data_IF_338368971829
#
_entry.id   IF_338368971829
#
_cell.length_a   1.000
_cell.length_b   1.000
_cell.length_c   1.000
_cell.angle_alpha   90.00
_cell.angle_beta   90.00
_cell.angle_gamma   90.00
#
_symmetry.space_group_name_H-M   'P 1'
#
loop_
_entity.id
_entity.type
_entity.pdbx_description
1 polymer ?
#
# COMPACT_ATOMS: atom_id res chain seq x y z
N UNK A 1 -9.96 11.66 12.21
CA UNK A 1 -8.90 11.20 11.81
C UNK A 1 -7.66 11.36 12.33
N UNK A 2 -6.79 11.19 13.38
CA UNK A 2 -5.88 11.43 14.19
C UNK A 2 -4.63 11.99 12.82
N UNK A 3 -3.56 13.32 13.24
CA UNK A 3 -3.12 13.98 12.49
C UNK A 3 -1.58 13.73 13.14
N UNK A 4 -0.90 13.61 12.18
CA UNK A 4 0.65 13.39 12.53
C UNK A 4 1.33 14.60 11.46
N UNK A 5 1.71 15.30 11.79
CA UNK A 5 2.99 16.66 11.39
C UNK A 5 4.11 16.43 11.48
N UNK A 6 4.58 16.32 10.47
CA UNK A 6 6.08 16.36 10.42
C UNK A 6 6.34 17.71 9.67
N UNK A 7 5.46 18.76 9.92
CA UNK A 7 5.78 20.35 9.29
C UNK A 7 5.53 21.12 10.72
N UNK A 8 6.68 21.60 11.36
CA UNK A 8 6.52 22.59 12.43
C UNK A 8 6.20 23.91 12.57
N UNK A 9 5.68 24.08 11.47
CA UNK A 9 5.39 25.28 11.16
C UNK A 9 3.60 25.29 10.41
N UNK A 10 3.47 24.39 10.20
CA UNK A 10 2.07 24.58 9.57
C UNK A 10 1.38 23.34 11.08
N UNK A 11 -0.03 23.70 11.41
CA UNK A 11 -1.29 22.80 12.36
C UNK A 11 -1.93 22.35 11.72
N UNK A 12 -2.24 21.09 11.22
CA UNK A 12 -3.54 20.57 10.45
C UNK A 12 -4.24 19.69 11.14
N UNK A 13 -5.50 20.09 10.74
CA UNK A 13 -6.09 19.31 11.48
C UNK A 13 -7.34 18.87 10.68
N UNK A 14 -7.92 17.36 10.74
CA UNK A 14 -8.66 16.71 9.76
C UNK A 14 -9.92 16.43 10.72
N UNK A 15 -11.02 17.38 9.66
CA UNK A 15 -12.45 17.33 10.48
C UNK A 15 -13.52 16.63 9.39
N UNK A 16 -14.86 17.06 10.48
CA UNK A 16 -15.86 16.86 9.35
C UNK A 16 -16.90 17.72 9.62
N UNK A 17 -16.78 18.85 8.40
CA UNK A 17 -17.45 19.83 8.26
C UNK A 17 -18.48 19.90 7.60
N UNK A 18 -20.26 19.74 8.05
CA UNK A 18 -21.63 19.45 7.14
C UNK A 18 -21.54 18.24 6.67
N UNK A 19 -20.70 17.46 7.53
CA UNK A 19 -20.94 16.41 6.39
C UNK A 19 -20.24 16.04 5.74
N UNK A 20 -19.10 16.60 5.33
CA UNK A 20 -17.64 16.47 4.33
C UNK A 20 -16.35 16.65 4.96
N UNK A 21 -15.30 15.69 4.69
CA UNK A 21 -14.01 15.24 5.03
C UNK A 21 -13.34 16.63 4.60
N UNK A 22 -12.53 17.38 5.47
CA UNK A 22 -12.01 18.64 5.52
C UNK A 22 -10.74 18.63 5.80
N UNK A 23 -9.61 19.52 5.30
CA UNK A 23 -8.35 19.46 5.72
C UNK A 23 -8.20 20.76 6.55
N UNK A 24 -7.76 21.65 7.46
CA UNK A 24 -7.45 22.67 7.93
C UNK A 24 -6.01 22.92 7.85
N UNK A 25 -5.24 23.56 7.39
CA UNK A 25 -4.10 24.21 7.50
C UNK A 25 -4.00 25.13 8.13
N UNK A 26 -3.38 25.50 9.71
CA UNK A 26 -3.41 26.90 10.06
C UNK A 26 -1.78 27.30 10.47
N UNK A 27 -1.29 28.12 9.69
CA UNK A 27 -0.15 29.10 9.88
C UNK A 27 -0.01 30.39 10.62
N UNK A 28 0.98 31.03 10.95
CA UNK A 28 1.27 32.26 11.51
C UNK A 28 1.54 33.24 10.33
N UNK A 29 1.57 33.12 9.51
CA UNK A 29 1.36 33.98 8.28
C UNK A 29 0.94 33.34 6.93
N UNK A 30 0.48 34.18 6.34
CA UNK A 30 -0.24 33.75 5.09
C UNK A 30 0.46 32.32 4.42
N UNK A 31 0.00 31.13 4.20
CA UNK A 31 0.80 30.26 3.20
C UNK A 31 1.43 30.55 1.83
N UNK A 32 -0.04 31.52 1.16
CA UNK A 32 0.40 31.70 0.22
C UNK A 32 0.77 30.83 -1.40
N UNK A 33 -0.13 29.89 -1.40
CA UNK A 33 -0.20 29.27 -2.41
C UNK A 33 -0.57 29.69 -3.27
N UNK A 34 -0.33 28.93 -4.34
CA UNK A 34 -0.63 29.03 -5.90
C UNK A 34 -1.38 28.24 -6.54
N UNK A 35 -1.79 26.51 -5.77
CA UNK A 35 -2.54 26.50 -5.87
C UNK A 35 -2.88 25.24 -5.02
N UNK A 36 -4.01 24.15 -4.92
CA UNK A 36 -4.29 23.12 -4.09
C UNK A 36 -4.71 21.56 -5.36
N UNK A 37 -3.88 20.71 -5.39
CA UNK A 37 -3.96 19.33 -6.31
C UNK A 37 -4.60 18.52 -5.17
N UNK A 38 -5.85 17.73 -5.64
CA UNK A 38 -6.11 16.72 -4.99
C UNK A 38 -6.08 15.12 -5.68
N UNK A 39 -5.98 13.75 -4.91
CA UNK A 39 -6.27 12.82 -5.77
C UNK A 39 -5.59 12.01 -5.12
N UNK A 40 -5.18 10.76 -5.91
CA UNK A 40 -4.26 9.72 -5.43
C UNK A 40 -3.00 9.70 -5.53
N UNK A 41 -2.29 10.15 -4.22
CA UNK A 41 -0.93 10.13 -4.06
C UNK A 41 0.08 9.17 -3.91
N UNK A 42 1.31 8.78 -4.55
CA UNK A 42 1.95 8.40 -4.21
C UNK A 42 3.47 8.70 -3.30
N UNK A 43 3.59 7.81 -2.27
CA UNK A 43 4.69 7.55 -1.49
C UNK A 43 5.72 6.70 -1.85
N UNK A 44 6.50 7.60 -2.49
CA UNK A 44 7.56 6.68 -3.11
C UNK A 44 9.24 6.48 -1.53
N UNK A 45 9.12 5.02 -1.21
CA UNK A 45 10.60 5.27 -0.19
C UNK A 45 11.83 4.81 -1.03
N UNK A 46 12.64 4.87 -0.88
CA UNK A 46 13.89 4.17 -1.73
C UNK A 46 15.50 4.68 -1.43
N UNK A 47 16.40 3.65 -1.50
CA UNK A 47 18.14 4.38 -1.80
C UNK A 47 18.23 4.75 -3.06
N UNK A 48 19.01 5.49 -2.87
CA UNK A 48 19.09 6.60 -4.64
C UNK A 48 20.91 6.41 -3.70
N UNK A 49 21.43 6.37 -5.00
CA UNK A 49 23.14 5.95 -4.59
C UNK A 49 23.26 7.54 -5.36
N UNK A 50 24.36 8.66 -4.37
CA UNK A 50 24.62 9.97 -4.36
C UNK A 50 26.24 9.70 -4.38
N UNK A 51 26.56 9.42 -5.56
CA UNK A 51 29.11 9.52 -5.91
C UNK A 51 28.60 7.92 -4.84
N UNK A 52 29.22 8.01 -3.83
CA UNK A 52 29.81 7.39 -3.34
C UNK A 52 29.11 6.63 -1.92
N UNK A 53 27.94 7.53 -1.29
CA UNK A 53 27.45 7.33 -0.95
C UNK A 53 25.96 6.90 -0.83
N UNK A 54 25.07 6.05 -0.01
CA UNK A 54 23.95 5.62 -0.55
C UNK A 54 22.97 6.84 0.45
N UNK A 55 21.95 7.20 0.17
CA UNK A 55 21.15 8.37 1.00
C UNK A 55 19.77 7.62 0.49
N UNK A 56 19.33 7.50 1.88
CA UNK A 56 17.51 6.86 2.13
C UNK A 56 16.51 8.37 1.77
N UNK A 57 15.30 8.34 0.60
CA UNK A 57 14.61 9.13 -0.20
C UNK A 57 13.64 8.74 -0.18
N UNK A 58 12.28 9.88 0.19
CA UNK A 58 10.98 9.59 0.24
C UNK A 58 10.76 11.14 -0.65
N UNK A 59 10.18 10.26 -1.95
CA UNK A 59 9.78 11.29 -2.66
C UNK A 59 8.15 10.84 -2.99
N UNK A 60 7.21 12.22 -2.61
CA UNK A 60 6.19 12.62 -2.86
C UNK A 60 5.07 12.30 -4.20
N UNK A 61 4.50 11.78 -5.01
CA UNK A 61 4.04 12.06 -6.10
C UNK A 61 2.90 12.17 -6.07
N UNK A 62 1.78 13.24 -6.93
CA UNK A 62 0.39 13.03 -7.62
C UNK A 62 0.37 12.06 -8.78
N UNK A 63 -0.18 10.45 -8.65
CA UNK A 63 -0.86 9.98 -9.57
C UNK A 63 -1.89 10.57 -10.41
N UNK A 64 -2.90 10.66 -10.17
CA UNK A 64 -4.00 11.65 -10.74
C UNK A 64 -4.27 12.71 -10.12
N UNK A 65 -3.85 14.00 -10.24
CA UNK A 65 -4.13 15.13 -9.65
C UNK A 65 -5.10 15.88 -10.43
N UNK A 66 -6.09 16.60 -9.78
CA UNK A 66 -7.19 17.40 -10.09
C UNK A 66 -6.52 18.69 -9.14
N UNK A 67 -6.91 20.01 -9.74
CA UNK A 67 -6.74 21.31 -8.70
C UNK A 67 -8.18 21.29 -8.33
N UNK A 68 -8.48 21.56 -6.76
CA UNK A 68 -9.25 21.93 -6.20
C UNK A 68 -9.75 23.70 -5.41
N UNK A 69 -9.95 23.67 -5.33
CA UNK A 69 -10.54 25.24 -4.02
C UNK A 69 -10.31 24.86 -3.19
N UNK A 70 -9.26 26.24 -2.55
CA UNK A 70 -9.21 26.28 -1.03
C UNK A 70 -10.01 27.46 -0.55
N UNK A 71 -10.60 27.45 0.72
CA UNK A 71 -10.89 28.71 1.39
C UNK A 71 -10.31 29.47 2.39
N UNK A 72 -9.56 30.63 2.05
CA UNK A 72 -8.37 31.32 3.01
C UNK A 72 -9.66 31.84 4.14
N UNK A 73 -9.21 31.80 5.53
CA UNK A 73 -9.71 32.42 6.08
C UNK A 73 -8.95 33.02 7.20
N UNK A 74 -8.94 33.91 8.25
CA UNK A 74 -8.06 34.39 9.42
C UNK A 74 -8.72 34.81 10.93
N UNK A 75 -7.97 33.77 11.77
CA UNK A 75 -8.44 32.98 12.69
C UNK A 75 -8.54 34.30 13.50
N UNK A 76 -9.66 34.22 15.07
CA UNK A 76 -9.82 35.44 15.65
C UNK A 76 -7.94 35.93 15.84
N UNK A 77 -7.29 34.90 16.55
CA UNK A 77 -5.74 35.30 16.74
C UNK A 77 -5.14 35.90 15.77
N UNK A 78 -5.28 36.24 14.76
CA UNK A 78 -4.69 36.84 13.41
C UNK A 78 -3.84 35.66 12.31
N UNK A 79 -4.09 34.57 13.09
CA UNK A 79 -3.39 33.19 11.84
C UNK A 79 -4.19 32.97 10.85
N UNK A 80 -3.55 32.57 10.01
CA UNK A 80 -3.85 32.22 8.64
C UNK A 80 -4.55 30.77 8.65
N UNK A 81 -6.05 30.62 8.21
CA UNK A 81 -6.52 29.40 7.68
C UNK A 81 -6.51 29.27 6.50
N UNK A 82 -6.03 27.86 5.79
CA UNK A 82 -6.35 27.19 4.56
C UNK A 82 -7.14 26.14 4.74
N UNK A 83 -8.54 26.23 4.30
CA UNK A 83 -9.62 24.87 4.17
C UNK A 83 -9.68 24.41 2.86
N UNK A 84 -9.74 23.16 3.03
CA UNK A 84 -9.76 22.13 1.65
C UNK A 84 -10.67 20.89 1.87
N UNK A 85 -11.75 20.96 1.24
CA UNK A 85 -12.31 20.21 0.71
C UNK A 85 -11.80 18.70 0.10
N UNK A 86 -11.81 17.53 0.95
CA UNK A 86 -10.93 16.30 0.32
C UNK A 86 -11.53 15.81 -0.93
N UNK A 87 -13.06 15.91 -0.85
CA UNK A 87 -13.70 14.91 -1.56
C UNK A 87 -13.86 13.48 -0.98
N UNK A 88 -13.83 12.26 -1.99
CA UNK A 88 -13.88 10.78 -1.60
C UNK A 88 -12.53 10.34 -0.98
N UNK A 89 -12.53 9.95 -0.09
CA UNK A 89 -11.14 8.94 0.60
C UNK A 89 -11.34 8.33 -0.07
N UNK A 90 -10.33 7.31 -0.40
CA UNK A 90 -10.37 6.04 -0.46
C UNK A 90 -9.59 5.25 0.30
N UNK A 91 -8.94 3.70 0.56
CA UNK A 91 -8.16 3.01 0.70
C UNK A 91 -7.50 3.10 0.51
N UNK A 92 -5.98 3.30 1.61
CA UNK A 92 -4.89 2.82 0.88
C UNK A 92 -4.40 1.81 0.74
N UNK A 93 -3.20 1.97 0.12
CA UNK A 93 -2.97 0.57 -0.09
C UNK A 93 -0.88 0.57 0.10
N UNK A 94 -0.31 -0.46 -0.11
CA UNK A 94 1.19 -0.30 0.70
C UNK A 94 1.92 -1.58 0.84
N UNK A 95 2.86 -1.41 0.13
CA UNK A 95 3.96 -2.47 0.17
C UNK A 95 5.36 -2.43 0.52
N UNK A 96 6.28 -2.51 1.97
CA UNK A 96 7.65 -2.02 2.38
C UNK A 96 7.87 -3.03 2.37
N UNK A 97 9.43 -3.18 2.25
CA UNK A 97 10.21 -4.43 2.15
C UNK A 97 11.39 -3.89 3.17
N UNK A 98 12.39 -4.47 3.90
CA UNK A 98 13.72 -4.60 4.63
C UNK A 98 14.00 -3.36 4.71
N UNK A 99 15.09 -2.54 4.03
CA UNK A 99 15.11 -1.55 4.29
C UNK A 99 14.50 -0.03 4.34
N UNK A 100 13.35 -0.34 4.57
CA UNK A 100 12.32 0.61 4.60
C UNK A 100 11.72 1.33 3.02
N UNK A 101 12.18 0.28 2.18
CA UNK A 101 11.64 0.76 1.26
C UNK A 101 10.54 0.17 0.31
N UNK A 102 10.03 0.71 -0.70
CA UNK A 102 8.57 0.30 -1.32
C UNK A 102 7.53 1.61 -1.12
N UNK A 103 6.40 1.72 -1.78
CA UNK A 103 5.24 2.43 -1.89
C UNK A 103 3.93 2.27 -1.46
N UNK A 104 3.36 3.25 -0.70
CA UNK A 104 2.16 3.73 -0.35
C UNK A 104 1.07 4.80 -1.45
N UNK A 105 0.19 4.08 -1.35
CA UNK A 105 -0.75 4.79 -2.27
C UNK A 105 -1.85 4.95 -1.14
N UNK A 106 -2.39 6.62 -1.45
CA UNK A 106 -3.24 7.20 -0.53
C UNK A 106 -4.07 8.36 -1.02
N UNK A 107 -4.98 9.02 -0.86
CA UNK A 107 -5.95 9.69 -0.94
C UNK A 107 -5.03 11.00 -0.92
N UNK A 108 -4.51 11.79 -1.11
CA UNK A 108 -3.86 13.18 -0.91
C UNK A 108 -3.82 14.62 -1.24
N UNK A 109 -3.61 15.58 -0.63
CA UNK A 109 -3.67 17.06 -1.25
C UNK A 109 -2.23 17.39 -1.36
N UNK A 110 -1.81 18.25 -2.41
CA UNK A 110 -0.47 18.71 -2.37
C UNK A 110 -0.62 20.22 -2.57
N UNK A 111 -0.26 21.19 -1.43
CA UNK A 111 -0.48 22.97 -1.49
C UNK A 111 0.39 22.88 -2.25
N UNK A 112 0.66 23.78 -3.32
CA UNK A 112 1.81 24.38 -4.08
C UNK A 112 2.36 25.87 -3.49
N UNK A 113 3.44 26.22 -3.33
CA UNK A 113 3.70 27.02 -2.45
C UNK A 113 4.80 27.61 -2.91
N UNK A 114 4.91 28.87 -4.02
CA UNK A 114 5.94 29.27 -4.59
C UNK A 114 7.33 29.75 -4.02
N UNK A 115 6.74 30.50 -2.54
CA UNK A 115 7.94 31.39 -2.47
C UNK A 115 8.09 30.33 -0.83
N UNK A 116 8.26 29.10 -0.59
CA UNK A 116 8.14 28.07 0.27
C UNK A 116 8.46 26.57 0.26
N UNK A 117 7.74 25.85 1.06
CA UNK A 117 7.74 24.54 0.63
C UNK A 117 6.50 24.15 0.98
N UNK A 118 6.21 23.29 -0.30
CA UNK A 118 5.00 22.41 -0.58
C UNK A 118 4.74 21.80 0.69
N UNK A 119 3.37 21.76 0.60
CA UNK A 119 2.60 21.33 1.95
C UNK A 119 1.77 19.73 1.02
N UNK A 120 2.38 18.73 1.66
CA UNK A 120 1.79 17.80 0.99
C UNK A 120 0.93 17.16 2.67
N UNK A 121 -0.08 16.38 2.60
CA UNK A 121 -0.96 15.86 3.26
C UNK A 121 -2.10 14.39 2.84
N UNK A 122 -1.33 13.60 3.13
CA UNK A 122 -2.03 11.64 2.71
C UNK A 122 -2.82 11.01 3.75
N UNK A 123 -3.83 10.79 3.42
CA UNK A 123 -5.10 10.08 4.08
C UNK A 123 -4.81 8.86 4.05
N UNK A 124 -4.38 8.54 5.34
CA UNK A 124 -3.87 6.74 5.45
C UNK A 124 -4.87 6.40 5.90
N UNK A 125 -6.01 5.36 5.06
CA UNK A 125 -6.84 4.99 5.69
C UNK A 125 -6.86 3.26 5.23
N UNK A 126 -7.78 2.72 6.48
CA UNK A 126 -8.41 0.99 6.45
C UNK A 126 -9.34 0.99 5.64
N UNK A 127 -9.57 -0.17 4.93
CA UNK A 127 -10.96 -0.37 3.73
C UNK A 127 -11.83 -0.49 5.21
N UNK A 128 -13.25 0.36 4.49
CA UNK A 128 -14.29 -0.44 5.68
C UNK A 128 -15.51 -0.90 4.94
N UNK A 129 -14.69 -1.68 4.31
CA UNK A 129 -15.53 -2.63 3.38
C UNK A 129 -15.06 -4.44 3.08
N UNK A 130 -15.79 -5.08 2.82
CA UNK A 130 -15.54 -6.85 2.89
C UNK A 130 -14.87 -6.77 1.37
N UNK A 131 -13.80 -7.02 1.27
CA UNK A 131 -13.10 -7.73 -0.12
C UNK A 131 -13.40 -8.79 -0.79
N UNK A 132 -14.27 -8.48 -1.97
CA UNK A 132 -14.57 -10.14 -3.02
C UNK A 132 -13.78 -10.43 -3.75
N UNK A 133 -12.56 -11.58 -3.96
CA UNK A 133 -11.90 -11.87 -4.97
C UNK A 133 -12.85 -12.50 -6.04
N UNK A 134 -12.63 -11.62 -7.47
CA UNK A 134 -12.78 -12.77 -8.58
C UNK A 134 -11.60 -13.07 -9.24
N UNK A 135 -11.95 -13.94 -10.45
CA UNK A 135 -10.76 -14.67 -10.75
C UNK A 135 -11.03 -14.44 -12.51
N UNK A 136 -9.53 -14.28 -13.18
CA UNK A 136 -9.38 -14.26 -14.92
C UNK A 136 -10.26 -15.87 -15.33
N UNK A 137 -9.63 -16.87 -14.34
CA UNK A 137 -10.25 -18.44 -14.72
C UNK A 137 -10.20 -18.74 -13.54
N UNK A 138 -11.03 -20.22 -13.48
CA UNK A 138 -11.29 -20.78 -12.21
C UNK A 138 -10.24 -21.75 -11.63
N UNK A 139 -9.29 -22.19 -12.79
CA UNK A 139 -8.81 -23.39 -12.13
C UNK A 139 -7.24 -23.04 -13.44
N UNK A 140 -6.28 -23.01 -12.49
CA UNK A 140 -5.04 -23.09 -13.14
C UNK A 140 -4.41 -24.60 -12.71
N UNK A 141 -3.71 -24.95 -14.08
CA UNK A 141 -2.90 -26.48 -13.97
C UNK A 141 -1.88 -26.16 -15.20
N UNK A 142 -0.42 -27.23 -14.24
CA UNK A 142 0.58 -27.43 -14.73
C UNK A 142 1.20 -28.85 -14.90
N UNK A 143 1.74 -29.53 -15.92
CA UNK A 143 1.78 -30.87 -16.36
C UNK A 143 3.42 -30.36 -16.23
N UNK A 144 3.86 -31.91 -16.17
CA UNK A 144 5.79 -31.97 -15.96
C UNK A 144 5.54 -34.06 -16.04
N UNK A 145 5.75 -34.16 -17.39
CA UNK A 145 6.19 -35.26 -17.47
C UNK A 145 4.59 -36.67 -17.37
N UNK A 146 4.78 -37.17 -16.38
CA UNK A 146 3.62 -38.13 -15.96
C UNK A 146 3.02 -37.43 -14.62
N UNK A 147 3.87 -35.78 -14.32
CA UNK A 147 2.80 -35.54 -13.32
C UNK A 147 1.94 -34.21 -13.56
N UNK A 148 1.16 -34.25 -12.71
CA UNK A 148 0.03 -33.23 -13.57
C UNK A 148 0.04 -32.40 -11.87
N UNK A 149 -0.10 -31.20 -11.73
CA UNK A 149 -0.94 -30.12 -10.50
C UNK A 149 -1.76 -29.44 -11.08
N UNK A 150 -3.10 -29.26 -10.47
CA UNK A 150 -3.78 -28.35 -10.47
C UNK A 150 -4.59 -27.50 -9.34
N UNK A 151 -4.79 -26.54 -9.08
CA UNK A 151 -5.79 -25.65 -8.13
C UNK A 151 -6.95 -25.09 -8.71
N UNK A 152 -7.97 -25.37 -7.89
CA UNK A 152 -9.13 -24.67 -8.13
C UNK A 152 -9.30 -23.52 -7.34
N UNK A 153 -9.57 -21.94 -7.47
CA UNK A 153 -9.88 -21.26 -6.37
C UNK A 153 -11.00 -20.38 -6.43
N UNK A 154 -11.27 -20.25 -5.78
CA UNK A 154 -12.96 -19.37 -5.54
C UNK A 154 -12.85 -18.20 -4.11
N UNK A 155 -13.67 -17.58 -3.84
CA UNK A 155 -14.18 -16.42 -2.95
C UNK A 155 -14.91 -17.20 -1.53
N UNK A 156 -14.39 -16.64 -0.38
CA UNK A 156 -15.01 -17.45 0.91
C UNK A 156 -15.44 -16.33 1.37
N UNK A 157 -16.73 -16.89 2.21
CA UNK A 157 -17.77 -16.07 2.28
C UNK A 157 -17.78 -14.90 3.35
N UNK A 158 -16.37 -15.08 3.63
CA UNK A 158 -15.52 -13.79 4.50
C UNK A 158 -14.44 -13.10 3.68
N UNK A 159 -14.70 -13.04 2.37
CA UNK A 159 -13.81 -12.07 1.76
C UNK A 159 -12.69 -12.81 1.30
N UNK A 160 -11.89 -13.88 1.56
CA UNK A 160 -10.45 -14.23 0.90
C UNK A 160 -10.74 -15.41 0.20
N UNK A 161 -9.78 -16.16 -0.27
CA UNK A 161 -9.56 -16.75 -1.24
C UNK A 161 -9.96 -18.48 -0.38
N UNK A 162 -10.43 -19.55 -1.36
CA UNK A 162 -9.90 -20.95 -0.81
C UNK A 162 -9.93 -21.54 -2.18
N UNK A 163 -8.72 -22.30 -2.11
CA UNK A 163 -7.83 -22.99 -2.44
C UNK A 163 -8.53 -24.41 -2.33
N UNK A 164 -8.24 -25.62 -3.58
CA UNK A 164 -7.80 -26.95 -3.84
C UNK A 164 -6.71 -27.43 -4.48
N UNK A 165 -5.85 -27.47 -4.28
CA UNK A 165 -4.33 -28.11 -4.93
C UNK A 165 -4.41 -29.19 -5.08
N UNK A 166 -4.52 -30.00 -6.27
CA UNK A 166 -4.24 -31.46 -6.39
C UNK A 166 -3.24 -31.93 -7.29
N UNK A 167 -2.16 -32.60 -6.65
CA UNK A 167 -0.89 -32.79 -7.38
C UNK A 167 -0.93 -34.34 -7.53
N UNK A 168 -0.59 -35.09 -8.44
CA UNK A 168 -0.89 -36.26 -9.10
C UNK A 168 0.57 -36.81 -10.10
N UNK A 169 0.92 -37.91 -9.74
CA UNK A 169 2.19 -38.64 -10.05
C UNK A 169 3.64 -38.51 -9.49
N UNK A 170 4.67 -38.89 -9.72
CA UNK A 170 5.72 -38.97 -9.27
C UNK A 170 6.74 -37.95 -9.34
N UNK A 171 6.71 -37.39 -10.43
CA UNK A 171 7.86 -36.36 -10.93
C UNK A 171 7.64 -35.27 -10.07
N UNK A 172 6.97 -34.47 -9.89
CA UNK A 172 6.93 -33.66 -9.02
C UNK A 172 6.92 -33.83 -7.84
N UNK A 173 7.85 -32.84 -6.87
CA UNK A 173 8.38 -33.15 -5.58
C UNK A 173 6.84 -32.11 -4.44
N UNK A 174 6.18 -30.99 -5.39
CA UNK A 174 5.10 -30.59 -5.10
C UNK A 174 4.38 -29.11 -5.91
N UNK A 175 3.34 -29.11 -5.35
CA UNK A 175 3.08 -27.99 -6.38
C UNK A 175 3.06 -26.41 -4.42
N UNK A 176 2.81 -25.37 -5.15
CA UNK A 176 2.79 -24.35 -4.36
C UNK A 176 1.79 -23.07 -5.13
N UNK A 177 0.72 -22.89 -4.01
CA UNK A 177 -0.37 -21.80 -4.77
C UNK A 177 0.65 -20.55 -4.07
N UNK A 178 0.70 -19.98 -4.78
CA UNK A 178 1.46 -18.17 -4.88
C UNK A 178 0.54 -16.84 -4.86
N UNK A 179 0.44 -16.25 -4.13
CA UNK A 179 -0.44 -14.98 -4.49
C UNK A 179 0.21 -14.05 -4.42
N UNK A 180 1.12 -13.36 -5.72
CA UNK A 180 1.92 -12.11 -5.99
C UNK A 180 0.91 -10.58 -5.67
N UNK A 181 1.23 -9.43 -5.43
CA UNK A 181 0.84 -8.41 -5.19
C UNK A 181 2.25 -7.78 -6.04
N UNK A 182 1.60 -6.79 -6.75
CA UNK A 182 1.91 -5.65 -7.41
C UNK A 182 1.08 -4.26 -7.10
N UNK A 183 2.13 -2.90 -6.25
CA UNK A 183 1.55 -1.80 -5.93
C UNK A 183 2.56 -1.15 -6.71
N UNK A 184 2.41 -0.74 -8.10
CA UNK A 184 3.08 0.40 -8.98
C UNK A 184 4.72 -0.28 -8.77
N UNK A 185 5.84 0.54 -8.48
CA UNK A 185 7.28 -0.32 -8.20
C UNK A 185 7.43 -1.09 -7.79
N UNK A 186 6.69 -1.71 -5.79
CA UNK A 186 6.82 -2.70 -5.26
C UNK A 186 5.95 -4.02 -5.85
N UNK A 187 5.84 -4.70 -5.49
CA UNK A 187 5.67 -6.00 -5.67
C UNK A 187 6.22 -6.99 -4.17
N UNK A 188 5.16 -8.00 -3.72
CA UNK A 188 5.50 -9.38 -3.14
C UNK A 188 4.62 -10.58 -3.58
N UNK A 189 5.71 -11.46 -2.68
CA UNK A 189 4.57 -13.02 -3.18
C UNK A 189 4.57 -13.61 -1.70
N UNK A 190 3.21 -13.76 -1.25
CA UNK A 190 2.80 -14.64 -0.55
C UNK A 190 2.73 -16.10 -0.67
N UNK A 191 3.01 -17.06 -0.48
CA UNK A 191 2.77 -18.36 -0.75
C UNK A 191 1.65 -18.95 0.32
N UNK A 192 0.00 -19.12 -0.14
CA UNK A 192 -1.15 -19.56 0.43
C UNK A 192 -0.87 -21.06 1.16
N UNK A 193 0.03 -21.95 0.14
CA UNK A 193 -0.18 -23.47 0.33
C UNK A 193 0.70 -23.70 -0.64
N UNK A 194 1.30 -25.34 0.10
CA UNK A 194 2.05 -26.37 -0.72
C UNK A 194 1.64 -27.47 -0.16
N UNK A 195 1.20 -27.93 -1.69
CA UNK A 195 0.76 -29.64 -1.65
C UNK A 195 2.16 -30.26 -2.00
N UNK A 196 2.08 -31.63 -1.49
CA UNK A 196 3.18 -32.27 -1.52
C UNK A 196 3.01 -34.10 -2.45
N UNK A 197 1.51 -34.21 -2.11
CA UNK A 197 0.56 -35.53 -3.08
C UNK A 197 -0.58 -35.36 -2.64
N UNK A 198 -1.36 -35.51 -3.93
CA UNK A 198 -2.92 -35.64 -3.09
C UNK A 198 -3.44 -34.38 -3.57
N UNK A 199 -4.99 -34.22 -2.83
CA UNK A 199 -5.61 -33.23 -2.61
C UNK A 199 -5.44 -32.44 -1.19
N UNK A 200 -5.00 -31.24 -1.36
CA UNK A 200 -4.85 -30.55 -0.07
C UNK A 200 -6.29 -28.64 -0.43
N UNK A 201 -6.29 -28.53 0.25
CA UNK A 201 -7.12 -27.04 1.03
C UNK A 201 -6.38 -26.24 1.71
N UNK A 202 -6.71 -24.77 0.86
CA UNK A 202 -5.58 -24.14 1.52
C UNK A 202 -6.55 -22.72 1.57
N UNK A 203 -6.24 -21.45 2.50
CA UNK A 203 -7.29 -20.63 2.75
C UNK A 203 -6.31 -19.29 2.70
N UNK A 204 -6.75 -18.22 1.90
CA UNK A 204 -5.88 -16.78 2.03
C UNK A 204 -7.21 -15.61 2.63
N UNK A 205 -7.02 -14.93 3.25
CA UNK A 205 -7.66 -13.65 3.75
C UNK A 205 -6.52 -12.34 3.26
N UNK A 206 -7.46 -11.70 3.02
CA UNK A 206 -6.67 -9.83 2.73
C UNK A 206 -5.71 -9.68 3.92
N UNK A 207 -4.85 -9.09 3.70
CA UNK A 207 -4.47 -8.04 4.71
C UNK A 207 -5.17 -6.45 5.28
N UNK A 208 -6.26 -6.78 6.19
CA UNK A 208 -6.94 -6.13 7.02
C UNK A 208 -6.94 -5.33 8.43
N UNK A 209 -6.15 -4.38 8.07
CA UNK A 209 -5.52 -3.73 9.19
C UNK A 209 -6.70 -3.19 9.75
N UNK A 210 -6.60 -2.07 10.89
CA UNK A 210 -7.12 -1.13 11.16
C UNK A 210 -6.55 0.06 11.61
N UNK A 211 -6.83 1.35 10.93
CA UNK A 211 -5.84 2.43 10.79
C UNK A 211 -6.17 3.55 10.28
N UNK A 212 -6.15 5.08 10.73
CA UNK A 212 -6.64 6.06 9.71
C UNK A 212 -5.64 7.24 10.82
N UNK A 213 -4.75 7.56 9.66
CA UNK A 213 -3.71 8.82 9.89
C UNK A 213 -3.61 9.36 9.00
N UNK A 214 -3.75 10.89 9.20
CA UNK A 214 -3.54 12.29 8.58
C UNK A 214 -1.49 12.38 8.13
N UNK A 215 -0.79 12.25 7.38
CA UNK A 215 0.39 12.56 7.39
C UNK A 215 0.49 13.82 6.52
N UNK A 216 1.05 15.05 7.48
CA UNK A 216 1.02 15.73 6.77
C UNK A 216 3.09 16.02 6.74
N UNK A 217 3.34 16.82 5.81
CA UNK A 217 4.68 17.20 5.40
C UNK A 217 5.23 18.14 4.57
N UNK A 218 6.13 18.51 4.13
CA UNK A 218 7.26 19.58 3.26
C UNK A 218 7.57 18.01 2.41
N UNK A 219 7.12 17.35 1.50
CA UNK A 219 7.17 16.87 0.86
C UNK A 219 8.56 16.05 1.36
N UNK A 220 9.20 15.98 2.54
CA UNK A 220 10.88 15.50 3.13
C UNK A 220 10.28 14.82 4.38
N UNK A 221 11.31 13.38 4.44
CA UNK A 221 10.68 12.70 5.37
C UNK A 221 12.39 12.15 5.83
N UNK A 222 12.13 11.79 6.72
CA UNK A 222 13.65 11.03 7.50
C UNK A 222 13.34 9.66 7.55
N UNK A 223 14.67 8.64 7.53
CA UNK A 223 14.18 6.97 7.79
C UNK A 223 13.45 6.83 9.22
N UNK A 224 14.32 7.68 10.21
CA UNK A 224 13.47 7.33 11.53
C UNK A 224 12.15 7.97 11.66
N UNK A 225 11.63 9.13 11.22
CA UNK A 225 10.35 9.45 10.74
C UNK A 225 9.25 8.16 10.08
N UNK A 226 9.62 7.48 9.34
CA UNK A 226 8.96 6.53 8.84
C UNK A 226 8.97 5.19 9.70
N UNK A 227 10.23 4.89 10.13
CA UNK A 227 9.77 4.20 10.89
C UNK A 227 8.74 4.33 11.94
N UNK A 228 9.31 5.28 12.81
CA UNK A 228 7.90 5.92 13.60
C UNK A 228 6.00 5.44 13.09
N UNK A 229 6.07 6.14 12.09
CA UNK A 229 4.63 6.20 11.45
C UNK A 229 4.49 4.43 11.13
N UNK A 230 5.17 3.83 10.97
CA UNK A 230 5.10 2.75 10.49
C UNK A 230 4.82 1.22 11.57
N UNK A 231 5.72 1.47 12.61
CA UNK A 231 5.72 0.66 13.55
C UNK A 231 4.09 1.45 14.58
N UNK A 232 3.78 2.73 14.26
CA UNK A 232 2.01 3.06 14.86
C UNK A 232 1.34 2.32 13.78
N UNK A 233 1.81 1.76 12.89
CA UNK A 233 0.73 1.16 11.68
C UNK A 233 0.74 -0.28 11.71
N UNK A 234 1.49 -0.88 12.72
CA UNK A 234 1.71 -2.36 13.12
C UNK A 234 2.63 -3.01 12.03
N UNK A 235 3.57 -1.87 11.86
CA UNK A 235 4.89 -2.95 10.98
C UNK A 235 5.99 -3.64 12.35
N UNK A 236 6.33 -4.65 12.74
CA UNK A 236 7.28 -4.83 12.91
C UNK A 236 8.96 -4.78 12.37
N UNK A 237 9.77 -3.73 12.92
CA UNK A 237 10.53 -3.41 12.96
C UNK A 237 11.79 -4.14 13.48
N UNK A 238 12.88 -4.29 12.83
CA UNK A 238 13.92 -4.90 13.15
C UNK A 238 15.23 -3.79 13.26
N UNK A 239 16.14 -4.21 14.77
CA UNK A 239 17.46 -3.32 14.91
C UNK A 239 18.53 -3.15 14.55
N UNK A 240 18.25 -3.82 13.18
CA UNK A 240 19.58 -3.67 12.89
C UNK A 240 20.59 -2.33 12.68
N UNK A 241 22.19 -3.39 12.66
CA UNK A 241 22.91 -2.06 12.61
C UNK A 241 23.54 -1.03 12.11
N UNK A 242 22.04 -0.73 10.51
CA UNK A 242 22.05 -0.49 9.20
C UNK A 242 20.96 0.67 9.04
N UNK A 243 20.25 0.98 10.78
CA UNK A 243 18.74 1.60 10.53
C UNK A 243 18.00 0.50 10.44
N UNK A 244 17.03 0.45 11.05
CA UNK A 244 16.27 -0.16 11.37
C UNK A 244 15.22 -0.18 9.88
N UNK A 245 14.98 -1.83 9.69
CA UNK A 245 13.99 -2.39 8.56
C UNK A 245 12.93 -3.00 8.81
N UNK A 246 11.56 -3.23 8.08
CA UNK A 246 10.63 -4.19 8.49
C UNK A 246 11.34 -5.63 8.18
N UNK A 247 10.69 -6.24 9.25
CA UNK A 247 10.62 -7.72 9.33
C UNK A 247 10.19 -8.21 8.03
N UNK A 248 10.89 -8.64 7.15
CA UNK A 248 10.74 -9.11 6.08
C UNK A 248 9.46 -8.28 4.88
N UNK A 249 8.47 -8.54 4.46
CA UNK A 249 7.44 -8.12 3.70
C UNK A 249 6.49 -7.26 4.51
N UNK A 250 6.38 -5.95 4.72
CA UNK A 250 5.20 -5.38 5.29
C UNK A 250 4.16 -4.64 4.72
N UNK A 251 2.58 -5.52 4.56
CA UNK A 251 1.33 -4.87 3.48
C UNK A 251 0.69 -3.83 4.86
N UNK A 252 0.80 -3.13 4.12
CA UNK A 252 -0.20 -2.16 4.62
C UNK A 252 -1.96 -2.13 5.03
N UNK A 253 -1.92 -2.67 3.84
CA UNK A 253 -3.40 -3.26 3.67
C UNK A 253 -4.31 -3.68 2.41
N UNK A 254 -4.40 -5.16 2.01
CA UNK A 254 -4.98 -5.43 0.84
C UNK A 254 -6.27 -4.47 0.21
N UNK A 255 -6.41 -4.43 -0.94
CA UNK A 255 -7.03 -3.79 -1.57
C UNK A 255 -7.53 -3.74 -2.99
N UNK A 256 -8.25 -2.62 -3.88
CA UNK A 256 -8.40 -2.64 -4.95
C UNK A 256 -7.44 -1.90 -6.00
N UNK A 257 -6.66 -1.22 -5.10
CA UNK A 257 -5.07 -0.32 -6.08
C UNK A 257 -4.55 -1.40 -6.28
N UNK A 258 -4.15 -2.94 -5.88
CA UNK A 258 -3.17 -3.65 -5.64
C UNK A 258 -3.51 -4.99 -6.95
N UNK A 259 -2.80 -5.18 -7.99
CA UNK A 259 -2.95 -6.16 -8.70
C UNK A 259 -2.55 -7.63 -8.05
N UNK A 260 -3.35 -8.24 -8.42
CA UNK A 260 -3.03 -9.12 -7.70
C UNK A 260 -2.87 -10.70 -8.79
N UNK A 261 -2.13 -11.78 -8.84
CA UNK A 261 -2.03 -12.59 -9.60
C UNK A 261 -1.89 -14.05 -8.57
N UNK A 262 -2.28 -15.02 -9.07
CA UNK A 262 -2.62 -16.32 -8.30
C UNK A 262 -1.58 -17.29 -9.16
N UNK A 263 -0.52 -17.65 -8.44
CA UNK A 263 0.43 -18.51 -9.45
C UNK A 263 -0.12 -20.36 -8.96
N UNK A 264 0.50 -21.04 -9.88
CA UNK A 264 0.13 -22.83 -9.16
C UNK A 264 2.23 -22.47 -9.80
N UNK A 265 2.62 -23.14 -9.63
CA UNK A 265 4.16 -23.46 -9.76
C UNK A 265 4.36 -24.77 -9.26
N UNK A 266 4.49 -25.48 -10.08
CA UNK A 266 4.99 -27.09 -9.88
C UNK A 266 6.99 -27.09 -9.64
N UNK A 267 6.62 -28.21 -8.82
CA UNK A 267 8.34 -28.64 -7.76
C UNK A 267 8.98 -29.78 -9.08
N UNK A 268 9.85 -29.33 -9.96
CA UNK A 268 10.14 -30.07 -10.65
C UNK A 268 11.43 -30.03 -10.49
N UNK A 269 12.00 -29.82 -9.25
CA UNK A 269 13.79 -30.26 -9.03
C UNK A 269 14.72 -29.23 -9.96
N UNK A 270 15.91 -29.53 -10.11
CA UNK A 270 16.22 -28.63 -10.99
C UNK A 270 16.58 -27.95 -11.94
N UNK A 271 15.11 -28.29 -12.91
CA UNK A 271 14.82 -27.96 -14.35
C UNK A 271 13.84 -26.45 -13.56
N UNK A 272 13.68 -25.85 -15.14
CA UNK A 272 12.02 -24.95 -15.26
C UNK A 272 11.11 -25.36 -14.47
N UNK A 273 10.62 -24.83 -13.93
CA UNK A 273 9.38 -25.33 -12.83
C UNK A 273 7.78 -25.09 -13.88
N UNK A 274 7.20 -25.94 -14.02
CA UNK A 274 6.09 -25.28 -14.80
C UNK A 274 5.36 -24.10 -13.78
N UNK A 275 4.19 -23.47 -14.87
CA UNK A 275 4.15 -22.39 -13.80
C UNK A 275 2.30 -22.17 -14.99
N UNK A 276 1.37 -21.70 -14.00
CA UNK A 276 0.13 -21.60 -14.68
C UNK A 276 -0.35 -20.48 -13.93
N UNK A 277 -0.72 -19.17 -14.21
CA UNK A 277 -1.20 -18.63 -13.84
C UNK A 277 -2.86 -17.90 -13.97
N UNK A 278 -3.35 -16.79 -12.97
CA UNK A 278 -4.79 -16.25 -13.01
C UNK A 278 -4.24 -14.74 -12.46
N UNK A 279 -4.70 -13.42 -13.22
CA UNK A 279 -5.35 -12.48 -12.34
C UNK A 279 -6.64 -12.68 -11.31
N UNK A 280 -6.21 -11.72 -9.98
CA UNK A 280 -7.28 -11.61 -9.13
C UNK A 280 -7.80 -10.32 -8.97
N UNK A 281 -9.16 -10.10 -8.90
CA UNK A 281 -9.25 -8.70 -8.59
C UNK A 281 -10.22 -8.51 -7.32
N UNK A 282 -9.88 -8.08 -6.32
CA UNK A 282 -10.83 -7.61 -4.96
C UNK A 282 -11.50 -6.56 -5.35
N UNK A 283 -12.60 -6.44 -5.36
CA UNK A 283 -13.74 -5.17 -5.21
C UNK A 283 -14.10 -5.23 -3.67
N UNK A 284 -15.37 -4.31 -3.78
CA UNK A 284 -16.40 -4.05 -2.24
C UNK A 284 -18.11 -3.72 -3.07
#
# INVERSE_FOLDING_TARGET
MPVYSLVGSVRAEYIIAEGKPVLRLRTDGPLRHRAVYAGVGEMLFHWVQEGKTQVWKFDPSMLESREVGAQESTSEEGASILTIELGEIIPSAGILKGRMEGVITATALHVDVPLGQDVWAFFIRSPWFQLRPTFGKPLLSVQHDSSQASATAGPTAVGGIEAKVTLSGSQMKGASLTLKRRLQSASCDETIGQAKTGTQEFTWTPVMRNFDLCLVTHGSMNQNQLVDVMTGLGAAIDGGLFGGGVEGTFVLCDGPSIEYTLLLKGDAGFLRHPEDQTEVKLSW
#
